data_IF_497256952420
#
_entry.id   IF_497256952420
#
_cell.length_a   1.000
_cell.length_b   1.000
_cell.length_c   1.000
_cell.angle_alpha   90.00
_cell.angle_beta   90.00
_cell.angle_gamma   90.00
#
_symmetry.space_group_name_H-M   'P 1'
#
loop_
_entity.id
_entity.type
_entity.pdbx_description
1 polymer ?
#
# COMPACT_ATOMS: atom_id res chain seq x y z
N UNK A 1 10.21 -0.41 7.95
CA UNK A 1 9.61 0.31 6.96
C UNK A 1 9.23 1.68 6.86
N UNK A 2 8.99 2.57 6.17
CA UNK A 2 8.68 3.99 6.03
C UNK A 2 8.71 4.39 4.89
N UNK A 3 8.06 5.84 4.16
CA UNK A 3 8.32 6.44 2.93
C UNK A 3 9.13 7.02 3.42
N UNK A 4 10.76 7.42 2.07
CA UNK A 4 11.77 8.29 1.97
C UNK A 4 11.59 9.39 1.70
N UNK A 5 10.84 9.21 0.21
CA UNK A 5 10.14 10.49 -0.11
C UNK A 5 8.81 10.12 -1.24
N UNK A 6 8.16 10.74 -1.76
CA UNK A 6 7.20 11.08 -2.59
C UNK A 6 7.06 11.60 -3.46
N UNK A 7 7.72 11.49 -5.08
CA UNK A 7 8.33 12.40 -6.10
C UNK A 7 7.11 12.60 -6.93
N UNK A 8 5.62 11.90 -7.26
CA UNK A 8 5.09 11.98 -8.19
C UNK A 8 3.46 12.13 -7.40
N UNK A 9 2.57 13.51 -8.03
CA UNK A 9 1.37 13.38 -7.12
C UNK A 9 0.76 13.39 -8.33
N UNK A 10 -0.14 12.75 -9.16
CA UNK A 10 -0.79 12.94 -10.46
C UNK A 10 -2.15 12.46 -10.65
N UNK A 11 -3.15 13.55 -10.05
CA UNK A 11 -4.57 13.41 -10.61
C UNK A 11 -4.63 12.85 -11.68
N UNK A 12 -5.69 11.75 -11.66
CA UNK A 12 -5.92 10.79 -13.03
C UNK A 12 -7.28 10.92 -13.40
N UNK A 13 -7.66 10.87 -15.04
CA UNK A 13 -8.99 11.08 -15.74
C UNK A 13 -10.12 10.43 -15.06
N UNK A 14 -9.85 9.36 -14.18
CA UNK A 14 -10.60 8.10 -13.35
C UNK A 14 -11.24 8.68 -12.39
N UNK A 15 -10.52 10.26 -11.57
CA UNK A 15 -10.58 10.78 -10.44
C UNK A 15 -9.77 9.62 -9.15
N UNK A 16 -8.61 9.17 -9.70
CA UNK A 16 -7.48 8.51 -8.88
C UNK A 16 -6.46 9.03 -8.69
N UNK A 17 -5.80 9.24 -7.78
CA UNK A 17 -4.48 9.65 -7.69
C UNK A 17 -3.58 8.69 -7.44
N UNK A 18 -1.99 9.28 -8.00
CA UNK A 18 -1.29 8.02 -8.70
C UNK A 18 0.25 8.22 -7.41
N UNK A 19 0.73 7.77 -6.95
CA UNK A 19 1.87 8.52 -6.21
C UNK A 19 2.96 7.41 -6.57
N UNK A 20 4.14 8.13 -6.76
CA UNK A 20 5.64 7.38 -6.59
C UNK A 20 6.23 7.57 -5.69
N UNK A 21 5.92 6.64 -4.59
CA UNK A 21 7.11 6.40 -3.74
C UNK A 21 8.60 5.35 -3.19
N UNK A 22 9.45 6.16 -2.88
CA UNK A 22 10.78 5.84 -2.55
C UNK A 22 10.11 4.93 -0.84
N UNK A 23 10.54 3.71 -1.10
CA UNK A 23 10.79 3.36 0.76
C UNK A 23 12.06 3.66 1.20
N UNK A 24 11.74 2.97 2.96
CA UNK A 24 13.37 3.31 3.46
C UNK A 24 13.92 1.63 3.23
N UNK A 25 13.21 0.89 2.66
CA UNK A 25 13.53 -0.66 2.70
C UNK A 25 13.35 -1.09 1.28
N UNK A 26 13.48 -2.45 1.13
CA UNK A 26 13.23 -3.07 -0.58
C UNK A 26 11.67 -3.40 0.17
N UNK A 27 10.52 -3.74 -0.48
CA UNK A 27 9.35 -4.65 -0.47
C UNK A 27 10.08 -6.33 -1.14
N UNK A 28 9.62 -6.86 0.22
CA UNK A 28 10.16 -8.31 0.92
C UNK A 28 8.89 -9.11 0.76
N UNK A 29 8.99 -10.08 -0.11
CA UNK A 29 7.61 -11.39 0.31
C UNK A 29 6.80 -11.46 1.68
N UNK A 30 7.96 -11.41 2.53
CA UNK A 30 7.12 -11.39 3.93
C UNK A 30 5.97 -10.11 4.32
N UNK A 31 6.43 -8.72 3.91
CA UNK A 31 5.46 -7.64 3.40
C UNK A 31 4.41 -7.61 2.79
N UNK A 32 4.59 -8.26 1.59
CA UNK A 32 3.55 -9.00 0.43
C UNK A 32 2.37 -10.09 1.35
N UNK A 33 3.28 -10.93 1.99
CA UNK A 33 2.26 -11.83 3.28
C UNK A 33 1.44 -11.35 3.84
N UNK A 34 1.93 -10.25 4.37
CA UNK A 34 1.79 -9.24 5.54
C UNK A 34 0.39 -8.33 4.96
N UNK A 35 0.65 -7.62 4.12
CA UNK A 35 -0.57 -6.83 3.05
C UNK A 35 -1.98 -8.00 2.81
N UNK A 36 -1.79 -8.78 2.17
CA UNK A 36 -2.60 -9.81 2.14
C UNK A 36 -3.58 -10.00 3.44
N UNK A 37 -3.66 -9.37 4.33
CA UNK A 37 -4.43 -9.16 5.47
C UNK A 37 -5.10 -8.16 5.51
N UNK A 38 -4.98 -7.08 4.58
CA UNK A 38 -5.71 -6.22 4.22
C UNK A 38 -6.80 -5.98 2.88
N UNK A 39 -6.53 -6.59 1.70
CA UNK A 39 -6.89 -6.96 0.97
C UNK A 39 -6.26 -8.19 -0.24
N UNK A 40 -6.60 -8.19 -1.44
CA UNK A 40 -5.67 -9.09 -2.31
C UNK A 40 -4.47 -8.55 -3.04
N UNK A 41 -3.87 -10.08 -3.28
CA UNK A 41 -3.09 -9.95 -3.31
C UNK A 41 -2.05 -10.65 -4.31
N UNK A 42 -1.53 -9.96 -5.61
CA UNK A 42 -1.39 -10.95 -7.09
C UNK A 42 0.26 -10.84 -7.50
N UNK A 43 1.10 -11.58 -7.40
CA UNK A 43 2.32 -12.17 -7.33
C UNK A 43 2.74 -12.50 -8.82
N UNK A 44 3.70 -12.00 -9.89
CA UNK A 44 3.43 -12.50 -10.62
C UNK A 44 5.18 -12.98 -11.21
N UNK A 45 5.34 -13.96 -10.69
CA UNK A 45 6.73 -14.59 -11.05
C UNK A 45 7.38 -15.17 -12.04
N UNK A 46 6.07 -15.40 -13.32
CA UNK A 46 6.84 -15.63 -14.55
C UNK A 46 7.47 -14.87 -15.35
N UNK A 47 7.65 -13.23 -14.41
CA UNK A 47 8.38 -12.25 -15.33
C UNK A 47 10.18 -12.19 -15.17
N UNK A 48 10.46 -11.30 -15.93
CA UNK A 48 12.11 -11.14 -15.98
C UNK A 48 12.80 -10.79 -14.31
N UNK A 49 11.32 -9.59 -14.11
CA UNK A 49 11.51 -9.53 -12.72
C UNK A 49 10.42 -9.74 -11.72
N UNK A 50 10.07 -10.25 -11.03
CA UNK A 50 9.04 -10.82 -10.20
C UNK A 50 8.19 -9.22 -9.93
N UNK A 51 6.98 -9.35 -10.26
CA UNK A 51 5.97 -8.11 -9.91
C UNK A 51 4.55 -8.29 -9.18
N UNK A 52 4.70 -7.52 -8.39
CA UNK A 52 3.52 -7.45 -7.52
C UNK A 52 2.42 -6.49 -7.95
N UNK A 53 0.93 -7.16 -7.24
CA UNK A 53 -0.16 -5.74 -7.48
C UNK A 53 -1.15 -6.08 -6.03
N UNK A 54 -1.38 -4.90 -5.17
CA UNK A 54 -1.77 -5.15 -4.34
C UNK A 54 -3.00 -4.33 -4.47
N UNK A 55 -4.26 -4.78 -4.10
CA UNK A 55 -5.62 -4.07 -4.34
C UNK A 55 -6.84 -4.17 -2.72
N UNK A 56 -6.74 -3.48 -2.20
CA UNK A 56 -7.78 -2.51 -0.82
C UNK A 56 -9.08 -2.31 -1.31
N UNK A 57 -10.26 -2.94 -1.47
CA UNK A 57 -11.29 -2.28 -1.91
C UNK A 57 -11.58 -1.05 -1.19
N UNK A 58 -11.66 -0.04 -1.65
CA UNK A 58 -12.58 1.13 -1.47
C UNK A 58 -10.96 2.06 -0.73
N UNK A 59 -9.71 1.71 -0.60
CA UNK A 59 -8.78 2.20 0.18
C UNK A 59 -7.86 2.78 -0.98
N UNK A 60 -6.98 1.91 -1.39
CA UNK A 60 -5.78 2.08 -1.91
C UNK A 60 -5.18 0.60 -2.96
N UNK A 61 -4.61 0.85 -3.85
CA UNK A 61 -3.73 -0.07 -4.53
C UNK A 61 -2.35 0.37 -4.70
N UNK A 62 -1.44 -1.01 -4.32
CA UNK A 62 0.19 -0.99 -4.85
C UNK A 62 0.29 -1.72 -5.99
N UNK A 63 1.07 -0.84 -6.85
CA UNK A 63 1.94 -1.95 -7.80
C UNK A 63 3.90 -1.76 -7.38
N UNK A 64 4.45 -2.66 -7.48
CA UNK A 64 5.84 -2.65 -7.96
C UNK A 64 6.63 -3.79 -8.42
N UNK A 65 7.65 -4.07 -7.72
CA UNK A 65 8.80 -4.99 -8.28
C UNK A 65 9.23 -5.55 -6.41
N UNK A 66 9.30 -6.95 -6.74
CA UNK A 66 9.37 -7.37 -5.11
C UNK A 66 11.31 -7.57 -5.32
N UNK A 67 11.66 -7.01 -4.37
CA UNK A 67 13.00 -6.56 -3.70
C UNK A 67 13.63 -5.10 -4.19
N UNK A 68 12.63 -4.33 -4.70
CA UNK A 68 12.69 -2.82 -5.00
C UNK A 68 12.35 -2.39 -4.12
N UNK A 69 12.58 -1.16 -3.81
CA UNK A 69 12.20 0.20 -2.59
C UNK A 69 11.15 0.90 -3.61
N UNK A 70 11.08 1.02 -5.25
CA UNK A 70 9.94 1.79 -5.39
C UNK A 70 8.79 1.25 -5.48
N UNK A 71 7.85 2.04 -5.17
CA UNK A 71 6.35 1.89 -5.20
C UNK A 71 5.70 2.59 -5.99
N UNK A 72 4.24 2.48 -6.81
CA UNK A 72 3.29 3.17 -7.10
C UNK A 72 2.42 2.31 -6.20
N UNK A 73 2.02 3.68 -5.73
CA UNK A 73 0.32 3.69 -4.76
C UNK A 73 -0.86 4.58 -5.72
N UNK A 74 -1.56 3.53 -5.95
CA UNK A 74 -3.39 5.18 -6.47
C UNK A 74 -4.20 4.56 -5.07
N UNK A 75 -4.49 6.00 -4.95
CA UNK A 75 -6.09 5.88 -4.12
C UNK A 75 -7.55 6.20 -4.88
N UNK A 76 -8.75 6.45 -4.89
CA UNK A 76 -9.30 7.60 -5.43
C UNK A 76 -9.37 8.72 -4.23
N UNK A 77 -9.69 9.47 -5.07
CA UNK A 77 -9.72 10.88 -5.14
C UNK A 77 -10.98 11.25 -3.99
N UNK A 78 -12.25 10.48 -4.16
CA UNK A 78 -12.91 10.43 -2.85
C UNK A 78 -12.75 9.65 -1.47
N UNK A 79 -11.49 9.39 -1.37
CA UNK A 79 -11.44 8.43 -0.29
C UNK A 79 -9.63 9.08 0.21
N UNK A 80 -9.34 9.69 -0.88
CA UNK A 80 -7.47 10.79 0.02
C UNK A 80 -7.66 10.97 1.52
N UNK A 81 -8.73 11.64 1.46
CA UNK A 81 -8.65 12.23 2.80
C UNK A 81 -8.83 11.67 3.96
N UNK A 82 -9.69 10.76 3.49
CA UNK A 82 -10.43 9.70 4.55
C UNK A 82 -8.84 9.00 4.69
N UNK A 83 -8.25 8.34 3.90
CA UNK A 83 -7.39 7.43 3.71
C UNK A 83 -5.75 7.90 4.06
N UNK A 84 -5.91 9.25 4.23
CA UNK A 84 -4.62 10.12 4.80
C UNK A 84 -3.79 9.09 6.05
N UNK A 85 -2.79 8.95 5.93
CA UNK A 85 -1.90 8.47 6.86
C UNK A 85 -1.82 7.00 6.66
N UNK A 86 -3.19 5.87 6.39
CA UNK A 86 -3.26 4.65 6.71
C UNK A 86 -1.97 4.05 6.04
N UNK A 87 -1.55 4.49 4.54
CA UNK A 87 -0.35 3.45 4.21
C UNK A 87 0.99 3.95 5.41
N UNK A 88 1.28 5.11 5.73
CA UNK A 88 1.83 5.21 6.70
C UNK A 88 1.51 4.34 7.68
N UNK A 89 0.68 4.19 8.19
CA UNK A 89 0.37 3.10 9.11
C UNK A 89 0.54 1.56 9.22
N UNK A 90 0.15 1.25 7.91
CA UNK A 90 0.55 -0.09 7.23
C UNK A 90 2.08 -0.62 7.37
N UNK A 91 2.72 0.67 6.47
CA UNK A 91 4.40 0.54 6.41
C UNK A 91 4.81 0.35 7.90
N UNK A 92 4.62 1.19 8.99
CA UNK A 92 5.00 0.87 10.18
C UNK A 92 4.32 0.03 11.36
N UNK A 93 3.55 -0.57 11.23
CA UNK A 93 2.60 -1.78 11.83
C UNK A 93 3.49 -2.91 11.38
N UNK A 94 3.91 -3.00 10.28
CA UNK A 94 4.79 -4.60 9.63
C UNK A 94 5.55 -5.07 10.71
N UNK A 95 6.31 -4.41 11.28
CA UNK A 95 6.69 -5.31 12.43
C UNK A 95 6.44 -5.35 13.83
N UNK A 96 5.46 -4.97 14.15
CA UNK A 96 4.57 -5.27 14.85
C UNK A 96 4.07 -6.86 14.94
N UNK A 97 3.85 -7.14 13.95
CA UNK A 97 2.91 -8.78 13.76
C UNK A 97 1.54 -8.63 14.41
N UNK A 98 1.03 -9.64 14.71
CA UNK A 98 -0.46 -9.84 14.89
C UNK A 98 -1.40 -8.19 15.85
N UNK A 99 -0.12 -7.29 16.36
CA UNK A 99 -1.20 -6.62 16.82
C UNK A 99 -1.53 -5.22 16.09
N UNK A 100 0.18 -5.66 14.84
CA UNK A 100 0.25 -4.07 13.92
C UNK A 100 -1.03 -4.71 12.43
N UNK A 101 -1.39 -5.61 12.85
CA UNK A 101 -2.38 -6.29 11.66
C UNK A 101 -3.66 -5.75 12.28
N UNK A 102 -3.77 -6.02 13.64
CA UNK A 102 -5.67 -5.66 13.78
C UNK A 102 -5.43 -3.98 14.17
N UNK A 103 -4.52 -3.46 14.45
CA UNK A 103 -4.25 -1.86 14.22
C UNK A 103 -5.04 -1.53 13.36
N UNK A 104 -4.59 -1.75 12.10
CA UNK A 104 -4.56 -1.39 10.47
C UNK A 104 -6.01 -1.66 10.31
N UNK A 105 -6.27 -2.77 10.84
CA UNK A 105 -7.99 -2.96 10.24
C UNK A 105 -8.68 -2.28 11.21
N UNK A 106 -8.56 -2.32 12.23
CA UNK A 106 -9.31 -1.00 13.62
C UNK A 106 -9.51 0.28 12.56
N UNK A 107 -8.31 0.84 12.14
CA UNK A 107 -8.15 2.06 11.12
C UNK A 107 -9.38 2.06 10.15
N UNK A 108 -8.96 1.02 9.56
CA UNK A 108 -9.94 0.86 7.36
C UNK A 108 -11.48 0.84 8.15
N UNK A 109 -11.43 0.02 9.86
CA UNK A 109 -12.47 0.02 10.04
C UNK A 109 -13.25 1.57 9.96
N UNK A 110 -12.49 2.34 11.08
CA UNK A 110 -12.44 3.48 11.54
C UNK A 110 -13.10 4.15 10.34
N UNK A 111 -12.39 4.35 9.23
CA UNK A 111 -12.50 4.80 7.58
C UNK A 111 -13.65 4.48 7.28
N UNK A 112 -14.24 3.24 7.24
CA UNK A 112 -15.40 2.57 6.44
C UNK A 112 -16.83 3.05 7.04
N UNK A 113 -16.71 3.71 8.73
CA UNK A 113 -18.04 4.32 9.04
C UNK A 113 -18.10 5.75 9.37
N UNK A 114 -16.92 6.22 8.86
CA UNK A 114 -17.19 7.75 8.33
C UNK A 114 -17.79 7.89 7.07
#
# INVERSE_FOLDING_TARGET
MKIKLSRKHVVCSDGSTKDELLLDEPVTREFLDYLGNFGDMTIRENLKVPAYFFYSEGYLSMKGVLDDDYVEMRRQLKFVEKTEGLFGLILSSYTEGSSGVQKVKDEMQRIAED
#
